data_IF_883882442415
#
_entry.id   IF_883882442415
#
_cell.length_a   1.000
_cell.length_b   1.000
_cell.length_c   1.000
_cell.angle_alpha   90.00
_cell.angle_beta   90.00
_cell.angle_gamma   90.00
#
_symmetry.space_group_name_H-M   'P 1'
#
loop_
_entity.id
_entity.type
_entity.pdbx_description
1 polymer ?
#
# COMPACT_ATOMS: atom_id res chain seq x y z
N UNK A 1 -5.20 4.62 -28.91
CA UNK A 1 -5.76 5.93 -28.02
C UNK A 1 -5.10 5.37 -26.53
N UNK A 2 -5.29 6.68 -25.73
CA UNK A 2 -4.58 6.55 -24.35
C UNK A 2 -5.63 5.89 -23.03
N UNK A 3 -5.09 4.82 -22.34
CA UNK A 3 -6.27 4.35 -21.59
C UNK A 3 -5.47 4.56 -20.02
N UNK A 4 -6.03 4.05 -19.07
CA UNK A 4 -5.62 3.58 -18.04
C UNK A 4 -6.47 1.81 -17.53
N UNK A 5 -5.60 1.37 -16.84
CA UNK A 5 -6.02 -0.08 -16.48
C UNK A 5 -7.15 0.23 -15.03
N UNK A 6 -8.14 -0.31 -14.92
CA UNK A 6 -9.09 -0.16 -14.25
C UNK A 6 -9.18 -1.40 -13.00
N UNK A 7 -9.02 -2.82 -14.12
CA UNK A 7 -9.20 -3.75 -13.35
C UNK A 7 -8.75 -5.06 -14.24
N UNK A 8 -8.43 -5.81 -13.69
CA UNK A 8 -7.35 -7.06 -14.76
C UNK A 8 -8.13 -8.60 -14.09
N UNK A 9 -8.57 -9.33 -15.32
CA UNK A 9 -9.33 -10.40 -14.82
C UNK A 9 -8.65 -11.53 -15.44
N UNK A 10 -7.59 -11.05 -15.62
CA UNK A 10 -6.81 -12.51 -16.35
C UNK A 10 -6.77 -12.62 -18.26
N UNK A 11 -7.78 -12.17 -18.56
CA UNK A 11 -8.71 -12.33 -19.83
C UNK A 11 -8.59 -10.90 -20.26
N UNK A 12 -10.00 -10.40 -19.99
CA UNK A 12 -10.36 -9.13 -20.39
C UNK A 12 -9.77 -8.52 -19.49
N UNK A 13 -9.53 -6.93 -19.48
CA UNK A 13 -8.36 -6.11 -18.89
C UNK A 13 -9.60 -4.74 -19.08
N UNK A 14 -10.33 -4.19 -18.10
CA UNK A 14 -11.46 -3.08 -17.90
C UNK A 14 -10.08 -1.96 -17.95
N UNK A 15 -10.49 -0.98 -18.90
CA UNK A 15 -9.96 0.45 -18.83
C UNK A 15 -10.58 1.53 -19.52
N UNK A 16 -10.19 2.40 -18.81
CA UNK A 16 -10.53 4.11 -19.03
C UNK A 16 -9.83 4.88 -19.99
N UNK A 17 -10.57 5.18 -20.74
CA UNK A 17 -9.85 6.50 -22.08
C UNK A 17 -10.04 7.33 -20.88
N UNK A 18 -9.10 8.34 -21.69
CA UNK A 18 -9.32 10.35 -21.54
C UNK A 18 -10.51 10.66 -21.84
N UNK A 19 -11.24 9.89 -22.61
CA UNK A 19 -12.49 10.44 -22.81
C UNK A 19 -13.46 10.38 -21.55
N UNK A 20 -13.25 9.60 -20.61
CA UNK A 20 -13.85 8.64 -19.37
C UNK A 20 -15.07 7.63 -19.36
N UNK A 21 -14.83 7.08 -21.17
CA UNK A 21 -15.68 5.70 -21.20
C UNK A 21 -14.67 4.49 -20.63
N UNK A 22 -15.36 3.79 -20.07
CA UNK A 22 -14.87 2.49 -19.42
C UNK A 22 -15.34 1.43 -20.44
N UNK A 23 -13.97 0.58 -21.16
CA UNK A 23 -14.22 -0.72 -22.20
C UNK A 23 -13.56 -1.57 -21.86
N UNK A 24 -13.45 -2.71 -22.40
CA UNK A 24 -13.38 -3.78 -21.86
C UNK A 24 -12.04 -4.24 -23.48
N UNK A 25 -10.91 -4.41 -23.35
CA UNK A 25 -9.94 -4.92 -23.90
C UNK A 25 -8.80 -6.09 -23.57
N UNK A 26 -8.27 -6.31 -24.61
CA UNK A 26 -7.72 -8.06 -24.64
C UNK A 26 -6.43 -7.68 -24.35
N UNK A 27 -5.25 -7.99 -24.01
CA UNK A 27 -3.89 -8.35 -24.35
C UNK A 27 -3.40 -9.09 -24.84
N UNK A 28 -2.03 -8.99 -25.60
CA UNK A 28 -1.51 -9.27 -26.36
C UNK A 28 -0.61 -10.16 -25.42
N UNK A 29 -0.02 -11.67 -26.01
CA UNK A 29 0.53 -12.35 -25.65
C UNK A 29 2.03 -11.79 -25.01
N UNK A 30 2.76 -11.11 -25.63
CA UNK A 30 3.95 -10.61 -24.58
C UNK A 30 3.88 -9.82 -23.32
N UNK A 31 2.44 -9.15 -23.05
CA UNK A 31 2.66 -8.40 -21.72
C UNK A 31 1.51 -8.85 -21.02
N UNK A 32 1.87 -10.67 -21.25
CA UNK A 32 0.81 -11.19 -20.52
C UNK A 32 1.65 -11.47 -19.07
N UNK A 33 0.80 -11.32 -18.10
CA UNK A 33 1.42 -11.16 -16.31
C UNK A 33 2.37 -10.26 -15.84
N UNK A 34 2.57 -8.79 -16.76
CA UNK A 34 3.11 -7.75 -16.88
C UNK A 34 2.15 -6.47 -16.90
N UNK A 35 0.71 -6.67 -16.96
CA UNK A 35 0.20 -5.52 -16.86
C UNK A 35 -0.88 -5.48 -15.60
N UNK A 36 -1.23 -4.44 -14.96
CA UNK A 36 -1.53 -4.14 -13.46
C UNK A 36 -2.19 -3.37 -13.30
N UNK A 37 -2.95 -2.78 -12.22
CA UNK A 37 -3.72 -1.88 -12.22
C UNK A 37 -3.38 -0.59 -12.26
N UNK A 38 -3.98 0.50 -12.13
CA UNK A 38 -3.02 1.97 -12.63
C UNK A 38 -2.28 1.50 -13.51
N UNK A 39 -1.85 1.10 -14.25
CA UNK A 39 -0.84 1.07 -15.46
C UNK A 39 -1.62 2.01 -16.48
N UNK A 40 -0.85 2.88 -16.96
CA UNK A 40 -1.37 3.34 -18.29
C UNK A 40 -0.88 2.67 -19.30
N UNK A 41 -1.38 3.10 -20.73
CA UNK A 41 -1.50 1.63 -21.55
C UNK A 41 -1.88 2.32 -22.94
N UNK A 42 -1.56 1.99 -24.42
CA UNK A 42 -2.08 2.21 -25.47
C UNK A 42 -2.96 1.19 -26.11
N UNK A 43 -4.00 1.64 -26.26
CA UNK A 43 -5.04 0.49 -26.91
C UNK A 43 -5.15 0.99 -28.76
N UNK A 44 -5.38 -0.16 -29.43
CA UNK A 44 -5.87 -0.16 -30.68
C UNK A 44 -7.54 -1.09 -30.65
N UNK A 45 -8.30 -0.32 -31.75
CA UNK A 45 -9.57 -0.80 -31.51
C UNK A 45 -9.21 -1.99 -33.30
N UNK A 46 -9.20 -2.87 -33.32
CA UNK A 46 -8.82 -4.07 -34.46
C UNK A 46 -9.79 -5.23 -34.15
N UNK A 47 -10.40 -5.58 -35.61
CA UNK A 47 -11.34 -6.91 -35.63
C UNK A 47 -12.36 -6.60 -34.52
N UNK A 48 -13.17 -5.81 -34.84
CA UNK A 48 -14.13 -5.42 -33.65
C UNK A 48 -13.91 -5.49 -32.02
N UNK A 49 -12.66 -5.59 -32.20
CA UNK A 49 -12.54 -5.65 -30.20
C UNK A 49 -11.26 -4.46 -29.93
N UNK A 50 -11.14 -4.40 -28.91
CA UNK A 50 -10.30 -3.07 -28.53
C UNK A 50 -8.64 -4.44 -27.84
N UNK A 51 -7.30 -3.81 -28.34
CA UNK A 51 -6.44 -4.75 -27.86
C UNK A 51 -5.57 -3.39 -27.25
N UNK A 52 -4.80 -3.95 -26.26
CA UNK A 52 -4.02 -3.28 -25.86
C UNK A 52 -2.62 -3.84 -25.91
N UNK A 53 -1.98 -3.05 -26.41
CA UNK A 53 -0.49 -2.61 -27.73
C UNK A 53 0.58 -2.74 -27.10
N UNK A 54 0.42 -1.77 -26.05
CA UNK A 54 1.56 -1.09 -25.08
C UNK A 54 1.73 -0.49 -23.78
N UNK A 55 2.34 -0.99 -22.84
CA UNK A 55 2.61 -0.44 -21.48
C UNK A 55 3.50 0.92 -21.30
N UNK A 56 2.65 1.65 -21.13
CA UNK A 56 3.67 3.00 -20.69
C UNK A 56 4.43 3.21 -19.54
N UNK A 57 5.36 3.70 -19.29
CA UNK A 57 6.39 3.70 -18.33
C UNK A 57 5.32 4.32 -16.53
N UNK A 58 5.77 3.18 -15.61
CA UNK A 58 5.26 3.45 -14.46
C UNK A 58 6.41 4.38 -14.04
N UNK A 59 5.85 5.54 -12.70
CA UNK A 59 6.11 5.98 -11.83
C UNK A 59 6.79 5.23 -10.59
N UNK A 60 5.93 4.21 -10.16
CA UNK A 60 6.27 2.97 -9.34
C UNK A 60 5.48 2.06 -9.60
N UNK A 61 5.57 0.76 -9.19
CA UNK A 61 5.57 -0.64 -8.94
C UNK A 61 5.20 -1.69 -7.50
N UNK A 62 3.76 -1.43 -6.93
CA UNK A 62 3.30 -2.86 -5.85
C UNK A 62 3.51 -4.32 -6.60
N UNK A 63 4.68 -4.54 -6.22
CA UNK A 63 3.92 -6.44 -6.16
C UNK A 63 4.31 -7.03 -5.41
N UNK A 64 4.11 -8.71 -5.36
CA UNK A 64 4.19 -9.45 -4.65
C UNK A 64 4.83 -10.97 -5.16
N UNK A 65 5.36 -11.47 -3.94
CA UNK A 65 6.08 -12.50 -4.66
C UNK A 65 4.91 -13.82 -4.73
N UNK A 66 5.11 -14.27 -6.06
CA UNK A 66 4.12 -15.51 -6.28
C UNK A 66 4.59 -16.96 -5.99
N UNK A 67 4.32 -17.24 -4.91
CA UNK A 67 4.43 -18.63 -4.15
C UNK A 67 4.45 -20.07 -5.36
N UNK A 68 3.91 -20.11 -6.61
CA UNK A 68 3.51 -21.00 -7.36
C UNK A 68 4.40 -20.61 -8.76
N UNK A 69 5.07 -19.34 -8.85
CA UNK A 69 5.92 -18.96 -10.09
C UNK A 69 7.14 -18.32 -9.46
N UNK A 70 8.27 -18.25 -10.09
CA UNK A 70 9.35 -17.70 -10.24
C UNK A 70 9.52 -16.12 -10.45
N UNK A 71 8.54 -15.76 -11.06
CA UNK A 71 8.14 -14.33 -11.08
C UNK A 71 7.35 -13.60 -9.85
N UNK A 72 7.15 -12.07 -9.50
CA UNK A 72 6.32 -11.54 -9.05
C UNK A 72 5.65 -11.40 -9.50
N UNK A 73 3.88 -11.04 -8.59
CA UNK A 73 2.92 -10.74 -9.36
C UNK A 73 2.76 -9.49 -9.10
N UNK A 74 2.41 -8.49 -10.54
CA UNK A 74 2.05 -7.09 -10.27
C UNK A 74 0.89 -6.69 -9.79
N UNK A 75 1.10 -5.85 -8.40
CA UNK A 75 -0.39 -5.99 -7.60
C UNK A 75 -1.08 -4.62 -8.07
N UNK A 76 -0.53 -3.38 -8.12
CA UNK A 76 -0.62 -2.14 -8.55
C UNK A 76 0.26 -0.71 -9.32
N UNK A 77 0.04 0.11 -9.99
CA UNK A 77 1.25 0.84 -10.30
C UNK A 77 0.48 2.20 -10.25
N UNK A 78 1.53 3.06 -10.35
CA UNK A 78 1.29 4.75 -10.74
C UNK A 78 0.54 5.16 -9.16
N UNK A 79 0.69 4.83 -8.38
CA UNK A 79 0.12 5.61 -6.89
C UNK A 79 1.02 6.60 -6.16
N UNK A 80 0.16 7.21 -6.06
CA UNK A 80 0.96 8.53 -5.40
C UNK A 80 1.46 8.48 -4.00
N UNK A 81 0.32 7.58 -3.37
CA UNK A 81 0.19 7.76 -1.44
C UNK A 81 -0.11 6.07 -1.73
N UNK A 82 -0.33 5.69 -0.29
CA UNK A 82 -0.64 4.38 0.41
C UNK A 82 -1.00 5.05 2.20
N UNK A 83 -2.67 4.71 2.14
CA UNK A 83 -3.26 5.02 3.24
C UNK A 83 -3.19 3.33 4.03
N UNK A 84 -2.19 3.67 5.03
CA UNK A 84 -1.80 2.55 5.83
C UNK A 84 -3.01 2.21 7.19
N UNK A 85 -4.58 1.69 7.17
CA UNK A 85 -5.47 1.58 7.90
C UNK A 85 -4.95 0.86 9.36
N UNK A 86 -5.20 1.38 10.34
CA UNK A 86 -4.37 0.78 11.97
C UNK A 86 -6.10 0.54 12.57
N UNK A 87 -6.19 -0.14 13.61
CA UNK A 87 -7.18 -0.16 14.38
C UNK A 87 -6.46 -0.75 15.68
N UNK A 88 -7.53 -0.30 16.99
CA UNK A 88 -7.10 -1.28 18.03
C UNK A 88 -7.54 -2.37 18.42
N UNK A 89 -8.68 -2.86 16.87
CA UNK A 89 -9.25 -4.36 16.77
C UNK A 89 -9.26 -4.70 15.60
N UNK A 90 -8.47 -5.46 14.55
CA UNK A 90 -7.62 -6.39 15.34
C UNK A 90 -6.09 -5.61 16.27
N UNK A 91 -5.46 -5.95 16.85
CA UNK A 91 -4.71 -4.99 17.56
C UNK A 91 -3.31 -4.53 16.36
N UNK A 92 -2.83 -3.93 16.67
CA UNK A 92 -1.71 -3.26 15.03
C UNK A 92 -0.33 -4.31 15.86
N UNK A 93 -0.16 -4.93 14.88
CA UNK A 93 0.93 -5.56 14.39
C UNK A 93 2.11 -4.72 14.13
N UNK A 94 2.92 -3.72 15.22
CA UNK A 94 4.16 -2.96 14.88
C UNK A 94 4.81 -2.81 13.65
N UNK A 95 5.85 -3.99 13.86
CA UNK A 95 6.27 -4.25 12.46
C UNK A 95 6.15 -4.25 11.42
N UNK A 96 4.72 -4.81 10.97
CA UNK A 96 3.93 -4.35 9.73
C UNK A 96 3.77 -3.58 9.61
N UNK A 97 3.72 -1.92 10.32
CA UNK A 97 3.50 -0.83 9.80
C UNK A 97 4.68 -0.14 9.40
N UNK A 98 6.26 -0.59 10.36
CA UNK A 98 7.19 -0.15 9.74
C UNK A 98 7.52 -0.98 8.32
N UNK A 99 7.27 -2.31 8.27
CA UNK A 99 7.73 -2.73 6.80
C UNK A 99 6.71 -2.13 6.06
N UNK A 100 5.45 -1.52 6.14
CA UNK A 100 5.24 -1.08 5.06
C UNK A 100 6.13 0.70 4.85
N UNK A 101 5.70 1.07 5.77
CA UNK A 101 6.59 2.36 5.85
C UNK A 101 8.27 2.31 4.44
N UNK A 102 8.89 1.35 5.25
CA UNK A 102 10.07 1.21 4.79
C UNK A 102 9.98 0.84 3.06
N UNK A 103 9.20 -0.20 2.80
CA UNK A 103 8.81 -0.45 1.33
C UNK A 103 8.43 0.83 0.60
N UNK A 104 7.44 1.36 1.26
CA UNK A 104 6.29 3.01 0.36
C UNK A 104 8.16 3.77 0.17
N UNK A 105 9.10 4.41 1.18
CA UNK A 105 10.13 4.90 0.83
C UNK A 105 10.76 4.73 -0.05
N UNK A 106 11.11 3.24 -0.31
CA UNK A 106 11.71 2.59 -1.40
C UNK A 106 10.68 2.44 -2.70
N UNK A 107 9.54 2.83 -2.70
CA UNK A 107 8.62 2.74 -3.69
C UNK A 107 8.51 3.99 -4.36
N UNK A 108 8.77 5.07 -3.82
CA UNK A 108 8.37 6.93 -3.84
C UNK A 108 7.10 6.72 -3.56
N UNK A 109 6.21 6.31 -3.01
CA UNK A 109 4.79 6.36 -2.31
C UNK A 109 4.66 6.88 -1.25
N UNK A 110 4.08 7.95 -0.88
CA UNK A 110 3.89 8.84 -0.09
C UNK A 110 3.00 8.05 0.61
N UNK A 111 3.37 7.23 2.21
CA UNK A 111 2.69 6.68 3.46
C UNK A 111 1.70 7.98 4.21
N UNK A 112 0.19 7.44 4.19
CA UNK A 112 -0.36 8.15 5.30
C UNK A 112 -0.64 7.29 6.43
N UNK A 113 -0.79 7.09 7.63
CA UNK A 113 -1.23 6.81 8.50
C UNK A 113 -2.56 7.20 8.33
N UNK A 114 -3.67 6.50 9.06
CA UNK A 114 -4.86 5.98 9.42
C UNK A 114 -5.46 5.30 10.32
N UNK A 115 -5.98 6.02 11.57
CA UNK A 115 -6.62 4.75 12.91
C UNK A 115 -7.63 5.05 12.76
N UNK A 116 -8.71 4.09 12.51
CA UNK A 116 -10.01 3.68 12.02
C UNK A 116 -10.57 3.21 13.25
N UNK A 117 -11.81 3.15 13.56
CA UNK A 117 -12.54 2.60 15.10
C UNK A 117 -12.53 3.78 15.87
N UNK A 118 -11.86 4.75 15.28
CA UNK A 118 -12.57 5.84 16.57
C UNK A 118 -13.52 5.73 18.00
N UNK A 119 -14.63 5.51 16.67
CA UNK A 119 -15.84 5.24 17.87
C UNK A 119 -16.18 4.22 18.52
N UNK A 120 -15.49 2.91 18.74
CA UNK A 120 -15.39 2.01 19.26
C UNK A 120 -14.11 1.18 20.12
N UNK A 121 -13.74 2.28 21.38
CA UNK A 121 -12.31 2.12 21.74
C UNK A 121 -12.83 2.55 23.47
N UNK A 122 -12.66 1.38 24.10
CA UNK A 122 -12.00 1.96 25.63
C UNK A 122 -10.98 2.94 26.00
N UNK A 123 -10.95 3.23 27.17
CA UNK A 123 -9.87 4.51 27.38
C UNK A 123 -8.11 3.79 27.38
N UNK A 124 -8.03 2.64 27.36
CA UNK A 124 -7.12 1.32 27.23
C UNK A 124 -6.29 1.79 25.70
N UNK A 125 -7.80 1.60 25.11
CA UNK A 125 -7.49 1.35 23.37
C UNK A 125 -6.85 2.46 23.13
N UNK A 126 -7.50 3.28 23.66
CA UNK A 126 -7.33 4.95 23.18
C UNK A 126 -5.89 5.42 23.61
N UNK A 127 -5.40 5.17 24.68
CA UNK A 127 -4.20 5.04 25.04
C UNK A 127 -2.82 4.65 24.87
N UNK A 128 -3.23 3.27 24.33
CA UNK A 128 -2.35 2.71 23.23
C UNK A 128 -1.95 3.14 21.98
N UNK A 129 -2.96 3.28 21.16
CA UNK A 129 -3.10 3.78 20.21
C UNK A 129 -2.50 5.35 20.18
N UNK A 130 -3.03 6.16 20.90
CA UNK A 130 -2.58 7.00 20.87
C UNK A 130 -0.61 7.39 20.79
N UNK A 131 -0.06 6.16 22.25
CA UNK A 131 1.16 6.06 22.22
C UNK A 131 1.61 5.87 20.88
N UNK A 132 1.11 4.48 20.22
CA UNK A 132 1.61 4.18 19.11
C UNK A 132 1.18 4.82 17.95
N UNK A 133 0.94 6.02 17.70
CA UNK A 133 0.72 7.34 16.75
C UNK A 133 1.41 8.19 17.27
N UNK A 134 1.93 8.62 18.24
CA UNK A 134 2.95 9.40 18.49
C UNK A 134 4.61 9.15 18.02
N UNK A 135 4.51 8.01 18.39
CA UNK A 135 6.30 6.83 17.46
C UNK A 135 6.13 7.58 16.63
N UNK A 136 5.19 7.52 15.21
CA UNK A 136 5.15 7.65 14.39
C UNK A 136 5.29 9.29 13.76
N UNK A 137 4.03 10.15 14.36
CA UNK A 137 4.21 11.62 14.49
C UNK A 137 5.09 11.97 14.38
N UNK A 138 6.06 11.54 15.94
CA UNK A 138 7.42 12.57 15.81
C UNK A 138 8.22 12.39 14.64
N UNK A 139 8.30 11.35 13.92
CA UNK A 139 9.08 10.89 13.17
C UNK A 139 8.77 11.78 12.00
N UNK A 140 7.61 12.10 11.81
CA UNK A 140 6.89 13.29 10.55
C UNK A 140 5.98 12.43 9.81
N UNK A 141 5.38 11.39 10.40
CA UNK A 141 3.82 11.33 9.59
C UNK A 141 2.69 11.76 10.00
N UNK A 142 2.04 11.91 8.65
CA UNK A 142 0.68 12.57 8.64
C UNK A 142 -0.04 11.35 9.53
N UNK A 143 -1.21 11.56 10.58
CA UNK A 143 -2.03 10.47 11.03
C UNK A 143 -3.40 11.49 10.55
N UNK A 144 -4.20 10.64 10.49
CA UNK A 144 -5.72 11.08 10.43
C UNK A 144 -6.53 9.99 11.27
N UNK A 145 -7.16 10.37 11.91
CA UNK A 145 -8.26 9.77 12.88
C UNK A 145 -9.89 9.52 12.11
N UNK A 146 -10.21 8.46 11.67
CA UNK A 146 -11.87 8.18 11.07
C UNK A 146 -12.28 7.27 11.80
N UNK A 147 -13.73 7.15 11.93
CA UNK A 147 -14.72 6.88 11.89
C UNK A 147 -15.61 6.30 10.88
N UNK A 148 -14.83 5.45 9.87
CA UNK A 148 -15.81 4.75 8.87
C UNK A 148 -17.21 4.57 9.06
N UNK A 149 -17.16 3.83 10.06
CA UNK A 149 -18.93 3.56 10.14
C UNK A 149 -19.59 4.75 10.27
N UNK A 150 -19.17 5.72 11.05
CA UNK A 150 -19.84 6.98 11.53
C UNK A 150 -19.39 8.09 10.65
N UNK A 151 -19.08 7.58 9.21
CA UNK A 151 -18.41 8.96 8.78
C UNK A 151 -17.75 10.13 9.15
N UNK A 152 -17.00 10.12 10.22
CA UNK A 152 -16.08 10.69 10.78
C UNK A 152 -14.40 10.98 10.58
N UNK A 153 -14.31 11.69 10.39
CA UNK A 153 -12.55 12.14 10.02
C UNK A 153 -12.84 11.63 8.45
N UNK A 154 -13.55 11.03 7.43
CA UNK A 154 -13.52 11.16 6.12
C UNK A 154 -13.47 12.05 5.31
N UNK A 155 -13.97 13.38 5.11
CA UNK A 155 -13.66 14.54 4.40
C UNK A 155 -11.96 15.12 4.80
N UNK A 156 -11.53 15.25 5.74
CA UNK A 156 -9.75 15.32 6.08
C UNK A 156 -9.14 14.11 5.64
N UNK A 157 -9.74 13.24 5.78
CA UNK A 157 -8.79 11.75 4.62
C UNK A 157 -8.82 12.39 3.14
N UNK A 158 -10.21 12.51 2.53
CA UNK A 158 -10.23 12.68 1.02
C UNK A 158 -9.74 14.36 0.36
N UNK A 159 -9.49 15.39 1.49
CA UNK A 159 -8.75 16.16 1.06
C UNK A 159 -7.20 15.83 1.13
N UNK A 160 -6.18 15.26 2.00
CA UNK A 160 -5.00 14.79 1.81
C UNK A 160 -4.88 13.56 0.33
N UNK A 161 -5.44 12.98 0.27
CA UNK A 161 -6.05 11.93 -0.80
C UNK A 161 -6.56 12.80 -2.33
N UNK A 162 -6.97 14.32 -1.96
CA UNK A 162 -7.68 14.71 -3.04
C UNK A 162 -6.17 14.83 -4.34
N UNK A 163 -6.65 14.66 -6.00
CA UNK A 163 -5.77 14.32 -7.42
C UNK A 163 -4.71 13.18 -7.24
N UNK A 164 -4.87 12.82 -6.36
CA UNK A 164 -4.12 11.17 -6.21
C UNK A 164 -5.19 9.82 -6.53
N UNK A 165 -3.58 9.22 -7.21
CA UNK A 165 -3.86 7.44 -6.88
C UNK A 165 -3.79 7.36 -5.41
N UNK A 166 -4.43 7.03 -4.64
CA UNK A 166 -3.87 5.98 -3.41
C UNK A 166 -4.24 4.57 -3.22
N UNK A 167 -3.74 3.78 -2.54
CA UNK A 167 -3.92 2.33 -2.08
C UNK A 167 -4.24 2.16 -0.74
N UNK A 168 -5.09 1.18 -0.54
CA UNK A 168 -5.23 1.00 1.11
C UNK A 168 -4.64 -0.50 1.21
N UNK A 169 -4.14 0.11 2.54
CA UNK A 169 -2.76 -1.17 3.61
C UNK A 169 -3.23 -1.05 4.94
N UNK A 170 -3.27 -2.56 5.37
CA UNK A 170 -3.60 -2.88 6.76
C UNK A 170 -4.15 -3.86 6.79
N UNK A 171 -4.07 -4.84 8.03
CA UNK A 171 -4.47 -6.12 8.59
C UNK A 171 -6.11 -6.46 8.33
N UNK A 172 -6.60 -7.60 7.64
CA UNK A 172 -7.64 -7.89 7.17
C UNK A 172 -8.73 -7.66 9.22
N UNK A 173 -9.70 -6.86 8.40
CA UNK A 173 -10.74 -6.30 9.66
C UNK A 173 -10.46 -5.08 10.30
N UNK A 174 -9.54 -4.16 9.79
CA UNK A 174 -8.68 -3.00 10.11
C UNK A 174 -9.90 -2.03 9.30
N UNK A 175 -10.90 -2.00 8.77
CA UNK A 175 -12.03 -0.80 8.48
C UNK A 175 -11.30 -0.96 6.19
N UNK A 176 -10.79 -1.29 5.94
CA UNK A 176 -10.44 -0.55 4.33
C UNK A 176 -11.45 -0.70 3.48
N UNK A 177 -12.18 -1.93 3.40
CA UNK A 177 -13.44 -1.93 2.68
C UNK A 177 -14.62 -1.14 3.15
N UNK A 178 -14.96 -1.32 4.56
CA UNK A 178 -15.88 -0.29 4.84
C UNK A 178 -15.11 1.23 4.91
N UNK A 179 -14.09 1.58 4.96
CA UNK A 179 -13.71 3.26 4.54
C UNK A 179 -13.94 3.62 2.91
N UNK A 180 -13.45 2.12 2.46
CA UNK A 180 -14.03 2.68 0.68
C UNK A 180 -15.55 2.63 0.53
N UNK A 181 -16.13 1.97 0.91
CA UNK A 181 -17.78 2.37 0.77
C UNK A 181 -18.16 3.84 1.67
N UNK A 182 -17.70 3.87 2.63
CA UNK A 182 -17.97 5.28 3.28
C UNK A 182 -17.54 6.28 2.24
N UNK A 183 -16.30 6.09 1.62
CA UNK A 183 -16.25 7.67 1.04
C UNK A 183 -16.71 7.26 -0.76
N UNK A 184 -17.01 6.33 -1.43
CA UNK A 184 -17.96 6.24 -2.35
C UNK A 184 -19.71 6.64 -2.58
N UNK A 185 -19.71 6.51 -0.92
CA UNK A 185 -21.76 6.43 -0.90
C UNK A 185 -22.47 5.14 -0.97
N UNK A 186 -21.38 4.18 -1.22
CA UNK A 186 -21.89 2.86 -2.07
C UNK A 186 -21.66 1.60 -1.39
N UNK A 187 -22.30 0.91 -1.10
CA UNK A 187 -22.17 -0.92 -0.95
C UNK A 187 -21.03 -1.52 -1.73
N UNK A 188 -19.91 -1.19 -2.02
CA UNK A 188 -19.30 -2.38 -2.81
C UNK A 188 -19.45 -3.76 -2.07
N UNK A 189 -19.97 -4.42 -2.86
CA UNK A 189 -20.07 -5.87 -2.28
C UNK A 189 -18.81 -6.78 -3.12
N UNK A 190 -18.35 -7.28 -2.29
CA UNK A 190 -17.45 -8.43 -3.06
C UNK A 190 -17.69 -9.10 -4.34
N UNK A 191 -19.05 -9.37 -4.73
CA UNK A 191 -20.07 -9.36 -5.82
C UNK A 191 -20.18 -8.45 -6.84
N UNK A 192 -20.18 -7.24 -6.89
CA UNK A 192 -20.41 -6.22 -7.63
C UNK A 192 -19.46 -5.70 -8.80
N UNK A 193 -18.30 -6.46 -8.17
CA UNK A 193 -17.35 -6.34 -9.68
C UNK A 193 -17.34 -7.91 -10.16
N UNK A 194 -18.28 -8.78 -10.07
CA UNK A 194 -18.31 -9.77 -10.97
C UNK A 194 -20.20 -9.83 -11.63
N UNK A 195 -20.55 -8.25 -12.24
CA UNK A 195 -21.63 -8.60 -12.92
C UNK A 195 -21.24 -7.21 -13.88
N UNK A 196 -21.29 -7.86 -15.18
CA UNK A 196 -22.10 -7.94 -16.15
C UNK A 196 -21.86 -8.72 -17.34
N UNK A 197 -20.13 -9.01 -17.39
CA UNK A 197 -19.44 -9.53 -18.60
C UNK A 197 -19.24 -10.86 -18.63
N UNK A 198 -19.17 -12.24 -17.73
CA UNK A 198 -18.82 -13.38 -17.98
C UNK A 198 -19.82 -14.76 -16.95
N UNK A 199 -21.00 -15.40 -17.55
CA UNK A 199 -21.85 -15.74 -16.96
C UNK A 199 -21.03 -17.19 -16.64
N UNK A 200 -19.94 -17.66 -15.75
CA UNK A 200 -19.30 -18.46 -14.87
C UNK A 200 -18.53 -18.08 -13.54
N UNK A 201 -18.78 -18.80 -12.77
CA UNK A 201 -17.75 -19.42 -11.64
C UNK A 201 -17.82 -18.03 -10.61
N UNK A 202 -18.31 -18.90 -9.43
CA UNK A 202 -18.42 -18.12 -8.12
C UNK A 202 -16.79 -18.51 -7.61
N UNK A 203 -16.33 -16.98 -8.25
CA UNK A 203 -14.88 -16.91 -7.05
C UNK A 203 -14.60 -15.44 -6.59
N UNK A 204 -14.79 -15.59 -5.24
CA UNK A 204 -14.33 -14.11 -4.39
C UNK A 204 -13.10 -13.64 -5.19
N UNK A 205 -13.44 -12.08 -4.83
CA UNK A 205 -13.12 -11.29 -5.57
C UNK A 205 -11.22 -10.97 -5.50
N UNK A 206 -10.45 -11.49 -6.31
CA UNK A 206 -9.14 -12.31 -5.93
C UNK A 206 -7.85 -11.20 -7.17
N UNK A 207 -8.81 -10.34 -7.67
CA UNK A 207 -8.22 -8.93 -8.17
C UNK A 207 -8.24 -7.87 -7.46
N UNK A 208 -7.47 -6.70 -7.68
CA UNK A 208 -7.13 -5.17 -7.23
C UNK A 208 -8.02 -4.50 -8.31
N UNK A 209 -8.97 -3.44 -7.82
CA UNK A 209 -9.60 -3.00 -8.28
C UNK A 209 -9.27 -1.06 -7.89
N UNK A 210 -9.28 -0.32 -9.04
CA UNK A 210 -9.25 1.15 -9.28
C UNK A 210 -10.47 1.59 -9.25
N UNK A 211 -11.08 2.12 -8.01
CA UNK A 211 -12.01 3.01 -8.02
C UNK A 211 -11.88 4.46 -7.98
N UNK A 212 -12.71 5.28 -8.63
CA UNK A 212 -12.79 6.16 -9.11
C UNK A 212 -13.62 7.49 -8.15
N UNK A 213 -13.17 8.15 -7.30
CA UNK A 213 -14.12 9.51 -6.09
C UNK A 213 -14.56 10.72 -7.26
N UNK A 214 -13.34 10.73 -8.23
CA UNK A 214 -13.83 12.11 -9.00
C UNK A 214 -13.05 11.83 -10.05
N UNK A 215 -12.42 12.99 -11.49
CA UNK A 215 -12.05 12.44 -12.11
C UNK A 215 -10.63 12.98 -12.01
N UNK A 216 -10.15 12.74 -11.10
CA UNK A 216 -8.10 13.59 -10.62
C UNK A 216 -8.09 12.25 -9.74
N UNK A 217 -9.11 11.64 -8.12
CA UNK A 217 -9.16 10.96 -7.52
C UNK A 217 -9.35 9.48 -7.31
N UNK A 218 -8.49 8.80 -7.07
CA UNK A 218 -8.73 7.31 -6.90
C UNK A 218 -8.11 6.41 -5.97
N UNK A 219 -8.86 5.40 -5.97
CA UNK A 219 -8.25 4.60 -4.59
C UNK A 219 -8.37 3.23 -4.93
N UNK A 220 -7.24 2.29 -5.25
CA UNK A 220 -6.93 1.11 -5.59
C UNK A 220 -7.41 0.36 -3.75
N UNK A 221 -8.18 -0.45 -4.22
CA UNK A 221 -8.22 -1.95 -3.20
C UNK A 221 -7.64 -3.01 -3.61
N UNK A 222 -6.84 -3.94 -2.91
CA UNK A 222 -6.18 -5.05 -3.03
C UNK A 222 -6.74 -6.29 -1.89
N UNK A 223 -7.29 -6.84 -2.38
CA UNK A 223 -8.08 -7.86 -1.60
C UNK A 223 -6.57 -9.05 -1.21
N UNK A 224 -6.14 -9.23 -0.22
CA UNK A 224 -4.99 -10.35 0.25
C UNK A 224 -3.27 -9.85 -0.32
N UNK A 225 -3.40 -7.69 -0.17
CA UNK A 225 -2.08 -7.74 0.15
C UNK A 225 -2.21 -7.95 2.13
N UNK A 226 -1.08 -8.97 2.20
CA UNK A 226 -1.36 -9.16 3.91
C UNK A 226 0.05 -8.83 4.34
N UNK A 227 0.98 -8.45 3.25
CA UNK A 227 2.58 -8.67 3.65
C UNK A 227 3.10 -8.03 2.25
N UNK A 228 3.10 -6.31 2.22
CA UNK A 228 3.52 -5.57 1.00
C UNK A 228 5.12 -5.98 1.48
N UNK A 229 5.81 -6.36 0.04
CA UNK A 229 6.63 -5.13 -0.14
C UNK A 229 8.02 -5.60 0.58
N UNK A 230 8.83 -5.96 1.41
CA UNK A 230 10.08 -6.45 1.36
C UNK A 230 10.58 -7.70 0.99
N UNK A 231 10.11 -8.60 0.08
CA UNK A 231 10.95 -9.47 -0.41
C UNK A 231 11.57 -8.87 -1.36
N UNK A 232 11.79 -7.67 -1.87
CA UNK A 232 13.36 -6.97 -2.79
C UNK A 232 14.26 -6.05 -2.39
N UNK A 233 13.82 -5.65 -0.85
CA UNK A 233 14.76 -5.06 -0.18
C UNK A 233 16.03 -5.46 -0.33
N UNK A 234 17.12 -4.34 -0.29
CA UNK A 234 18.53 -4.44 0.09
C UNK A 234 18.61 -4.26 1.99
N UNK A 235 19.28 -4.49 2.52
CA UNK A 235 19.75 -3.83 4.08
C UNK A 235 19.86 -2.74 4.15
N UNK A 236 20.98 -2.11 3.08
CA UNK A 236 20.24 -0.68 2.66
C UNK A 236 19.22 0.31 2.66
N UNK A 237 18.05 -0.46 1.62
CA UNK A 237 16.69 0.19 1.43
C UNK A 237 16.14 -0.05 2.34
N UNK A 238 16.09 -1.12 3.43
CA UNK A 238 15.19 -1.13 4.54
C UNK A 238 15.67 -0.44 5.72
N UNK A 239 17.77 0.40 5.49
CA UNK A 239 17.75 1.00 6.36
C UNK A 239 17.48 2.74 6.46
N UNK A 240 17.27 2.70 5.09
CA UNK A 240 17.09 3.95 4.36
C UNK A 240 15.41 4.16 4.27
N UNK A 241 14.29 3.09 4.58
CA UNK A 241 13.02 3.26 4.93
C UNK A 241 12.99 3.93 6.28
N UNK A 242 13.53 3.55 7.58
CA UNK A 242 13.62 4.00 8.39
C UNK A 242 14.36 5.84 8.79
N UNK A 243 13.02 6.56 8.87
CA UNK A 243 13.39 8.21 8.16
C UNK A 243 14.16 8.25 9.76
N UNK A 244 13.47 7.67 11.45
CA UNK A 244 14.34 7.90 11.83
C UNK A 244 16.13 7.39 12.11
N UNK A 245 16.18 6.16 11.58
CA UNK A 245 17.14 6.11 11.51
C UNK A 245 18.64 6.73 10.17
N UNK A 246 17.86 7.04 9.18
CA UNK A 246 18.62 7.56 8.08
C UNK A 246 19.36 8.89 8.39
N UNK A 247 18.98 9.91 9.10
CA UNK A 247 19.25 11.08 9.80
C UNK A 247 20.76 10.74 10.68
N UNK A 248 21.01 9.24 10.98
CA UNK A 248 22.19 9.28 11.64
C UNK A 248 23.08 8.16 10.56
N UNK A 249 22.74 7.88 9.36
CA UNK A 249 23.38 7.06 8.46
C UNK A 249 25.18 7.99 8.43
N UNK A 250 26.14 6.43 8.82
CA UNK A 250 27.49 6.99 8.26
C UNK A 250 28.13 7.59 9.53
N UNK A 251 26.98 7.71 10.57
CA UNK A 251 28.02 8.62 11.81
C UNK A 251 28.40 7.23 12.66
N UNK A 252 28.37 6.00 12.71
CA UNK A 252 28.96 5.46 13.24
C UNK A 252 30.36 5.12 13.12
N UNK A 253 31.26 4.99 14.38
CA UNK A 253 32.50 4.98 14.83
C UNK A 253 33.14 3.98 13.44
N UNK A 254 32.19 2.80 13.11
CA UNK A 254 32.84 1.84 12.09
C UNK A 254 31.95 1.73 10.74
N UNK A 255 32.47 2.00 9.68
CA UNK A 255 32.37 1.82 8.65
C UNK A 255 30.73 0.42 8.47
N UNK A 256 31.48 -0.64 8.86
CA UNK A 256 30.97 -1.66 8.95
C UNK A 256 30.06 -2.39 10.21
N UNK A 257 28.86 -1.53 10.89
CA UNK A 257 28.30 -1.51 11.77
C UNK A 257 27.26 -2.68 11.65
N UNK A 258 26.77 -3.72 12.57
CA UNK A 258 25.72 -4.09 12.82
C UNK A 258 24.55 -3.60 12.55
N UNK A 259 24.72 -2.18 13.86
CA UNK A 259 23.90 -1.37 14.50
C UNK A 259 23.01 -2.44 15.30
N UNK A 260 23.04 -3.46 15.72
CA UNK A 260 22.83 -4.50 16.80
C UNK A 260 23.05 -4.00 17.93
N UNK A 261 22.44 -4.71 19.27
CA UNK A 261 22.09 -4.42 20.40
C UNK A 261 23.28 -4.52 21.12
N UNK A 262 24.33 -3.51 21.28
CA UNK A 262 26.02 -4.06 21.85
C UNK A 262 26.61 -3.31 20.75
N UNK A 263 26.10 -3.03 19.76
CA UNK A 263 27.77 -2.91 18.59
C UNK A 263 28.06 -1.21 19.75
N UNK A 264 29.70 -1.50 19.51
CA UNK A 264 30.10 -0.27 20.01
C UNK A 264 30.21 0.64 19.24
N UNK A 265 29.89 1.90 19.35
CA UNK A 265 30.26 3.43 18.72
C UNK A 265 29.13 3.09 18.04
N UNK A 266 28.34 2.74 17.92
CA UNK A 266 26.76 2.85 17.24
C UNK A 266 26.24 4.28 17.15
N UNK A 267 26.23 4.81 16.38
CA UNK A 267 25.65 5.92 16.77
C UNK A 267 24.05 5.52 16.55
N UNK A 268 23.12 4.21 16.10
CA UNK A 268 21.55 3.96 16.25
C UNK A 268 22.00 3.59 17.71
N UNK A 269 22.32 2.57 18.21
CA UNK A 269 22.44 2.35 19.36
C UNK A 269 22.68 3.86 20.59
N UNK A 270 23.15 4.44 20.67
CA UNK A 270 23.57 5.40 21.20
C UNK A 270 21.96 6.75 21.19
N UNK A 271 21.38 6.77 20.06
CA UNK A 271 20.19 7.38 19.70
C UNK A 271 19.13 7.17 20.38
N UNK A 272 18.72 5.20 20.27
CA UNK A 272 18.25 4.53 21.27
C UNK A 272 18.19 4.85 22.68
N UNK A 273 19.33 4.81 22.82
CA UNK A 273 19.60 5.16 24.71
C UNK A 273 19.21 6.26 25.02
N UNK A 274 19.07 7.48 24.20
CA UNK A 274 19.24 8.70 24.52
C UNK A 274 17.57 9.14 24.21
N UNK A 275 16.52 8.27 23.51
CA UNK A 275 15.49 8.61 23.51
C UNK A 275 14.72 9.20 22.23
N UNK A 276 15.95 9.15 21.31
CA UNK A 276 15.84 10.20 19.94
C UNK A 276 15.15 8.73 18.95
N UNK A 277 15.56 7.66 19.10
CA UNK A 277 14.79 6.28 18.15
C UNK A 277 14.12 5.56 18.98
N UNK A 278 13.17 5.11 18.96
CA UNK A 278 12.39 4.61 19.77
C UNK A 278 12.79 3.01 20.08
N UNK A 279 12.38 2.27 21.02
CA UNK A 279 13.13 0.69 21.24
C UNK A 279 12.30 -0.20 20.47
N UNK A 280 11.00 -0.19 20.48
CA UNK A 280 9.92 -0.57 19.32
C UNK A 280 10.74 -0.60 17.97
N UNK A 281 10.52 0.33 17.37
CA UNK A 281 11.04 0.92 16.18
C UNK A 281 12.32 0.13 15.81
N UNK A 282 13.42 0.09 16.46
CA UNK A 282 14.74 -0.62 16.82
C UNK A 282 15.03 -1.93 16.65
N UNK A 283 13.99 -3.04 17.87
CA UNK A 283 13.58 -3.95 17.27
C UNK A 283 12.94 -4.68 16.09
N UNK A 284 11.85 -3.87 15.38
CA UNK A 284 11.51 -4.17 14.65
C UNK A 284 12.06 -4.11 13.69
N UNK A 285 13.09 -3.00 12.94
CA UNK A 285 14.27 -2.95 12.09
C UNK A 285 15.00 -4.36 12.13
N UNK A 286 15.11 -5.04 13.34
CA UNK A 286 16.33 -6.08 13.44
C UNK A 286 15.11 -7.35 13.14
N UNK A 287 14.31 -7.27 13.34
CA UNK A 287 12.95 -8.74 13.23
C UNK A 287 13.06 -8.70 11.74
N UNK A 288 12.94 -7.39 11.20
CA UNK A 288 12.53 -7.40 9.73
C UNK A 288 13.72 -7.38 8.99
N UNK A 289 14.80 -6.88 9.30
CA UNK A 289 15.71 -7.68 8.86
C UNK A 289 16.74 -8.79 9.08
N UNK A 290 16.39 -9.23 9.82
CA UNK A 290 16.09 -11.35 9.97
C UNK A 290 15.73 -11.60 9.10
N UNK A 291 14.21 -11.49 8.68
CA UNK A 291 13.60 -12.19 7.81
C UNK A 291 13.98 -11.97 6.44
N UNK A 292 14.45 -10.64 6.14
CA UNK A 292 15.23 -10.81 5.12
C UNK A 292 15.97 -11.74 4.69
N UNK A 293 17.49 -11.23 5.33
CA UNK A 293 18.53 -12.52 5.26
C UNK A 293 18.43 -13.81 5.27
N UNK A 294 16.66 -14.45 6.09
CA UNK A 294 16.28 -15.67 5.98
C UNK A 294 15.65 -16.10 4.84
N UNK A 295 15.74 -15.11 3.58
CA UNK A 295 15.30 -16.04 2.39
C UNK A 295 16.21 -16.51 1.36
#
# INVERSE_FOLDING_TARGET
MQARIITNFGGNICVKLTSGEKISALQRSHLKGELTVGDNVEIEYTNSTYVITKLLDRKNLISRPNQYQRKNKNIAANIDNAVIIITHSPAPVEHYIDRYLAALHNSNIEPVLVINKIDNQTEEDKQYIRNLANVYQQIGYKIFYISAQNNIGIDSLLEELKDKTSIFLGQSGVGKSETLNTILGEKITATTAVSDSTKKGRHTTTCSTLYEIDDTTSIIDSPGIREFGLWHITKEELFDGFLDFKKYKGMCQFRNCSHEEGSKGCQIVEQVKQGHINPVRFKNYHRILAEIKNK
#
